data_IF_190421562657
#
_entry.id   IF_190421562657
#
_cell.length_a   1.000
_cell.length_b   1.000
_cell.length_c   1.000
_cell.angle_alpha   90.00
_cell.angle_beta   90.00
_cell.angle_gamma   90.00
#
_symmetry.space_group_name_H-M   'P 1'
#
loop_
_entity.id
_entity.type
_entity.pdbx_description
1 polymer ?
#
# COMPACT_ATOMS: atom_id res chain seq x y z
N UNK A 1 3.74 -9.54 -1.90
CA UNK A 1 4.37 -8.95 -0.48
C UNK A 1 2.81 -10.37 -0.22
N UNK A 2 2.89 -11.48 1.09
CA UNK A 2 1.55 -12.23 1.16
C UNK A 2 0.45 -10.96 2.64
N UNK A 3 -0.77 -11.67 2.38
CA UNK A 3 -1.25 -10.96 3.72
C UNK A 3 -0.88 -10.99 5.24
N UNK A 4 -0.07 -12.41 5.51
CA UNK A 4 0.11 -12.42 6.37
C UNK A 4 1.11 -11.66 6.86
N UNK A 5 2.21 -11.21 5.96
CA UNK A 5 3.48 -10.35 6.34
C UNK A 5 2.73 -9.08 6.61
N UNK A 6 2.04 -8.69 5.58
CA UNK A 6 1.25 -7.29 5.32
C UNK A 6 0.19 -7.21 6.75
N UNK A 7 -0.37 -7.89 7.72
CA UNK A 7 -0.36 -8.52 9.25
C UNK A 7 0.42 -7.77 10.13
N UNK A 8 1.42 -8.63 10.18
CA UNK A 8 2.46 -8.00 10.80
C UNK A 8 3.30 -6.34 10.56
N UNK A 9 3.69 -5.84 9.02
CA UNK A 9 3.93 -4.56 8.90
C UNK A 9 2.80 -3.60 9.63
N UNK A 10 1.21 -3.80 9.33
CA UNK A 10 0.76 -3.20 9.45
C UNK A 10 0.25 -2.93 11.12
N UNK A 11 1.10 -3.98 11.95
CA UNK A 11 1.04 -4.09 13.59
C UNK A 11 2.30 -3.50 13.75
N UNK A 12 3.33 -3.63 13.05
CA UNK A 12 4.68 -2.92 13.08
C UNK A 12 4.25 -0.96 12.99
N UNK A 13 3.69 -1.14 11.90
CA UNK A 13 3.59 0.94 11.30
C UNK A 13 2.47 1.31 12.03
N UNK A 14 1.69 0.44 13.18
CA UNK A 14 0.43 1.55 13.76
C UNK A 14 1.10 2.67 14.84
N UNK A 15 1.95 2.25 15.24
CA UNK A 15 2.31 3.36 16.66
C UNK A 15 3.18 4.34 15.71
N UNK A 16 3.72 4.85 14.82
CA UNK A 16 4.41 5.33 13.85
C UNK A 16 3.44 6.48 13.24
N UNK A 17 2.30 6.11 13.03
CA UNK A 17 1.29 7.26 12.44
C UNK A 17 0.90 8.57 13.52
N UNK A 18 0.63 8.05 14.63
CA UNK A 18 0.44 8.58 15.71
C UNK A 18 1.49 10.24 15.81
N UNK A 19 2.86 9.77 15.82
CA UNK A 19 3.88 9.88 15.85
C UNK A 19 4.27 11.06 14.35
N UNK A 20 3.62 10.82 13.70
CA UNK A 20 3.50 11.68 12.38
C UNK A 20 2.37 12.82 12.34
N UNK A 21 1.64 12.50 13.45
CA UNK A 21 0.22 13.38 13.30
C UNK A 21 -1.10 13.29 12.56
N UNK A 22 -0.78 11.65 12.18
CA UNK A 22 -2.30 11.13 11.26
C UNK A 22 -3.12 10.71 12.67
N UNK A 23 -4.21 11.68 12.68
CA UNK A 23 -5.37 12.14 12.95
C UNK A 23 -6.57 10.74 12.92
N UNK A 24 -6.63 9.72 11.99
CA UNK A 24 -7.76 8.90 11.46
C UNK A 24 -7.79 7.15 12.92
N UNK A 25 -8.49 7.17 12.45
CA UNK A 25 -8.97 6.08 13.49
C UNK A 25 -8.20 4.63 13.06
N UNK A 26 -7.72 4.40 13.89
CA UNK A 26 -6.97 3.13 13.58
C UNK A 26 -8.11 1.71 14.03
N UNK A 27 -7.98 0.86 13.58
CA UNK A 27 -9.47 -0.40 14.17
C UNK A 27 -8.89 -1.69 13.03
N UNK A 28 -8.92 -2.79 13.67
CA UNK A 28 -8.78 -4.07 13.32
C UNK A 28 -9.88 -4.72 12.22
N UNK A 29 -9.61 -4.74 11.17
CA UNK A 29 -10.18 -5.24 9.94
C UNK A 29 -10.95 -6.24 10.51
N UNK A 30 -12.13 -6.15 10.02
CA UNK A 30 -13.60 -7.77 10.51
C UNK A 30 -12.83 -8.64 9.11
N UNK A 31 -13.87 -9.81 9.17
CA UNK A 31 -13.77 -10.93 8.92
C UNK A 31 -14.71 -10.77 7.75
N UNK A 32 -14.19 -10.51 6.46
CA UNK A 32 -15.24 -10.46 5.37
C UNK A 32 -16.00 -9.07 5.30
N UNK A 33 -15.07 -8.48 5.94
CA UNK A 33 -15.65 -6.32 5.68
C UNK A 33 -14.72 -6.40 4.53
N UNK A 34 -15.35 -5.69 3.42
CA UNK A 34 -14.72 -4.81 2.55
C UNK A 34 -15.26 -3.56 2.55
N UNK A 35 -14.66 -2.47 1.44
CA UNK A 35 -15.23 -1.45 1.62
C UNK A 35 -16.60 -1.06 0.24
N UNK A 36 -16.69 -1.78 -0.15
CA UNK A 36 -17.75 -1.84 -1.02
C UNK A 36 -19.23 -2.68 -1.10
N UNK A 37 -19.52 -3.60 0.40
CA UNK A 37 -20.49 -4.23 0.04
C UNK A 37 -20.27 -5.68 -0.53
N UNK A 38 -19.30 -5.78 -1.54
CA UNK A 38 -18.94 -7.01 -1.85
C UNK A 38 -18.81 -8.54 -1.49
N UNK A 39 -19.60 -9.66 -1.88
CA UNK A 39 -18.69 -10.58 -1.46
C UNK A 39 -17.33 -10.98 -2.02
N UNK A 40 -16.50 -10.97 -1.94
CA UNK A 40 -15.07 -11.44 -2.32
C UNK A 40 -14.23 -11.95 -1.60
N UNK A 41 -14.32 -13.34 -2.56
CA UNK A 41 -13.60 -14.72 -1.67
C UNK A 41 -12.36 -14.51 -1.38
N UNK A 42 -11.98 -15.11 0.16
CA UNK A 42 -10.78 -15.30 0.67
C UNK A 42 -9.39 -15.40 -0.13
N UNK A 43 -9.09 -14.77 -0.73
CA UNK A 43 -7.43 -14.74 -1.44
C UNK A 43 -6.68 -14.50 -0.41
N UNK A 44 -6.05 -15.28 0.12
CA UNK A 44 -5.18 -15.44 1.52
C UNK A 44 -3.63 -14.53 0.88
N UNK A 45 -3.42 -14.81 -0.31
CA UNK A 45 -1.90 -14.65 -0.91
C UNK A 45 -2.16 -14.39 -2.54
N UNK A 46 -1.26 -13.67 -3.43
CA UNK A 46 -1.00 -13.43 -4.38
C UNK A 46 -1.59 -14.39 -4.92
N UNK A 47 -2.72 -14.74 -6.05
CA UNK A 47 -2.54 -15.71 -6.95
C UNK A 47 -1.87 -15.63 -8.31
N UNK A 48 -1.78 -16.49 -8.53
CA UNK A 48 -0.81 -16.58 -10.10
C UNK A 48 -1.16 -17.36 -10.67
N UNK A 49 -1.72 -16.60 -12.01
CA UNK A 49 -2.83 -17.19 -12.92
C UNK A 49 -1.45 -17.40 -14.45
N UNK A 50 -1.47 -18.52 -15.10
CA UNK A 50 -0.62 -18.41 -16.57
C UNK A 50 -1.35 -17.34 -17.38
N UNK A 51 -0.19 -16.17 -17.97
CA UNK A 51 -0.58 -15.30 -19.10
C UNK A 51 -0.56 -15.71 -20.46
N UNK A 52 -1.13 -15.25 -21.71
CA UNK A 52 -0.52 -14.96 -23.12
C UNK A 52 0.34 -14.43 -23.24
N UNK A 53 1.78 -14.89 -23.86
CA UNK A 53 2.74 -14.01 -24.46
C UNK A 53 2.67 -12.70 -24.94
N UNK A 54 1.18 -12.45 -25.46
CA UNK A 54 0.77 -11.11 -25.15
C UNK A 54 0.43 -10.19 -24.78
N UNK A 55 0.26 -10.36 -23.79
CA UNK A 55 0.16 -9.20 -22.64
C UNK A 55 1.94 -8.92 -21.83
N UNK A 56 1.55 -7.64 -22.50
CA UNK A 56 2.84 -6.44 -21.80
C UNK A 56 2.81 -6.71 -20.87
N UNK A 57 4.03 -6.63 -20.00
CA UNK A 57 4.75 -6.43 -18.58
C UNK A 57 4.08 -5.03 -17.94
N UNK A 58 3.42 -5.02 -17.04
CA UNK A 58 2.99 -4.11 -16.18
C UNK A 58 1.39 -4.37 -15.34
N UNK A 59 0.91 -3.21 -14.75
CA UNK A 59 -0.46 -3.54 -14.14
C UNK A 59 -1.42 -3.09 -15.34
N UNK A 60 -2.77 -4.05 -14.80
CA UNK A 60 -3.65 -3.96 -15.84
C UNK A 60 -4.93 -3.75 -15.32
N UNK A 61 -5.87 -3.34 -15.49
CA UNK A 61 -7.04 -2.93 -14.87
C UNK A 61 -8.01 -4.12 -15.32
N UNK A 62 -8.47 -5.28 -14.79
CA UNK A 62 -9.19 -6.00 -15.05
C UNK A 62 -10.59 -6.37 -14.03
N UNK A 63 -11.97 -6.03 -14.33
CA UNK A 63 -12.97 -5.84 -13.45
C UNK A 63 -12.95 -5.17 -12.07
N UNK A 64 -12.55 -3.53 -11.87
CA UNK A 64 -12.21 -3.44 -10.82
C UNK A 64 -10.49 -3.71 -10.09
N UNK A 65 -10.40 -4.61 -10.41
CA UNK A 65 -8.81 -5.42 -9.83
C UNK A 65 -8.14 -5.10 -10.76
N UNK A 66 -7.27 -4.32 -10.04
CA UNK A 66 -5.38 -4.27 -10.21
C UNK A 66 -4.67 -5.73 -10.83
N UNK A 67 -4.17 -6.05 -11.48
CA UNK A 67 -3.57 -7.33 -12.00
C UNK A 67 -1.92 -7.17 -12.48
N UNK A 68 -1.10 -7.48 -12.13
CA UNK A 68 0.27 -7.36 -12.79
C UNK A 68 0.65 -8.64 -13.61
N UNK A 69 1.30 -8.08 -14.77
CA UNK A 69 1.78 -9.41 -15.97
C UNK A 69 2.93 -8.88 -15.36
N UNK A 70 3.69 -10.20 -14.73
CA UNK A 70 5.01 -10.22 -15.08
C UNK A 70 6.01 -11.41 -15.69
N UNK A 71 6.57 -11.26 -15.95
CA UNK A 71 8.02 -12.14 -16.97
C UNK A 71 8.78 -12.98 -15.76
N UNK A 72 8.52 -14.12 -15.09
CA UNK A 72 9.46 -14.87 -14.99
C UNK A 72 10.70 -15.57 -15.68
N UNK A 73 11.72 -15.82 -14.36
CA UNK A 73 12.86 -16.06 -14.98
C UNK A 73 12.98 -16.60 -16.46
N UNK A 74 12.46 -18.07 -16.37
CA UNK A 74 12.49 -18.90 -17.36
C UNK A 74 11.44 -18.42 -18.18
N UNK A 75 11.33 -17.19 -18.27
CA UNK A 75 10.58 -16.63 -19.87
C UNK A 75 8.83 -16.59 -19.80
N UNK A 76 8.49 -17.47 -18.87
CA UNK A 76 7.59 -17.48 -18.55
C UNK A 76 6.43 -16.39 -18.35
N UNK A 77 5.28 -15.67 -18.88
CA UNK A 77 4.24 -14.60 -18.28
C UNK A 77 3.18 -15.07 -17.15
N UNK A 78 2.93 -14.72 -16.30
CA UNK A 78 2.12 -14.94 -15.02
C UNK A 78 1.64 -13.64 -14.52
N UNK A 79 0.26 -13.72 -14.97
CA UNK A 79 -0.65 -12.59 -14.26
C UNK A 79 -0.64 -12.65 -12.52
N UNK A 80 -0.52 -11.71 -12.01
CA UNK A 80 -0.47 -11.54 -10.69
C UNK A 80 -1.47 -10.70 -10.03
N UNK A 81 -2.61 -11.55 -9.28
CA UNK A 81 -4.17 -11.10 -8.57
C UNK A 81 -3.59 -10.82 -7.69
N UNK A 82 -3.25 -9.44 -6.41
CA UNK A 82 -3.16 -9.03 -5.45
C UNK A 82 -4.58 -10.03 -4.65
N UNK A 83 -4.66 -9.90 -3.32
CA UNK A 83 -5.41 -10.24 -2.39
C UNK A 83 -6.20 -9.03 -2.17
N UNK A 84 -7.76 -9.25 -2.26
CA UNK A 84 -8.21 -7.74 -3.13
C UNK A 84 -8.90 -7.33 -1.07
N UNK A 85 -8.14 -8.17 0.01
CA UNK A 85 -8.69 -7.69 0.98
C UNK A 85 -7.85 -8.18 2.66
N UNK A 86 -7.67 -7.09 3.30
CA UNK A 86 -6.59 -7.43 4.48
C UNK A 86 -7.30 -8.07 5.23
N UNK A 87 -6.16 -9.27 5.53
CA UNK A 87 -6.80 -10.32 6.68
C UNK A 87 -7.19 -9.87 7.71
N UNK A 88 -8.47 -10.58 8.67
CA UNK A 88 -8.56 -10.66 9.82
C UNK A 88 -7.73 -10.09 10.80
N UNK A 89 -8.18 -9.05 11.42
CA UNK A 89 -6.94 -8.31 12.76
C UNK A 89 -5.91 -7.55 12.10
N UNK A 90 -5.72 -7.10 10.83
CA UNK A 90 -4.67 -6.42 9.88
C UNK A 90 -5.34 -4.80 10.68
N UNK A 91 -4.62 -4.02 10.93
CA UNK A 91 -4.26 -2.83 11.81
C UNK A 91 -4.73 -1.85 10.37
N UNK A 92 -5.76 -1.15 10.20
CA UNK A 92 -6.55 -0.28 9.60
C UNK A 92 -6.15 1.05 10.15
N UNK A 93 -6.10 1.75 9.60
CA UNK A 93 -6.32 3.45 9.50
C UNK A 93 -7.15 3.69 8.54
N UNK A 94 -8.49 4.52 9.19
CA UNK A 94 -9.37 5.15 8.45
C UNK A 94 -9.83 6.48 9.15
N UNK A 95 -11.07 7.65 8.49
CA UNK A 95 -11.50 8.34 8.68
C UNK A 95 -12.34 9.57 7.30
N UNK A 96 -13.49 9.93 7.68
CA UNK A 96 -14.02 11.15 7.09
C UNK A 96 -12.94 11.78 5.84
N UNK A 97 -13.03 11.41 4.83
CA UNK A 97 -12.48 12.30 3.57
C UNK A 97 -13.47 12.75 2.72
N UNK A 98 -12.98 14.14 2.34
CA UNK A 98 -14.04 14.57 1.29
C UNK A 98 -14.62 16.08 2.30
N UNK A 99 -14.94 17.08 0.20
CA UNK A 99 -15.38 18.05 1.28
C UNK A 99 -16.95 18.39 0.97
N UNK A 100 -17.67 17.79 0.05
CA UNK A 100 -18.83 17.71 -0.54
C UNK A 100 -19.95 16.71 -0.05
N UNK A 101 -18.85 15.49 -0.12
CA UNK A 101 -20.10 13.92 -0.03
C UNK A 101 -18.69 13.48 0.93
N UNK A 102 -18.54 13.41 2.23
CA UNK A 102 -17.86 13.38 2.49
C UNK A 102 -17.68 11.48 3.22
N UNK A 103 -16.80 11.00 2.31
CA UNK A 103 -16.88 9.69 2.01
C UNK A 103 -15.78 9.01 3.27
N UNK A 104 -15.94 7.66 4.33
CA UNK A 104 -15.26 7.00 4.97
C UNK A 104 -13.92 6.41 3.79
N UNK A 105 -12.88 6.84 4.09
CA UNK A 105 -11.81 6.19 3.23
C UNK A 105 -10.78 5.84 4.65
N UNK A 106 -10.66 4.53 3.83
CA UNK A 106 -9.48 3.74 4.62
C UNK A 106 -7.74 3.19 3.85
N UNK A 107 -7.39 2.73 4.56
CA UNK A 107 -6.44 1.71 4.09
C UNK A 107 -5.73 0.93 5.74
N UNK A 108 -4.62 0.49 4.88
CA UNK A 108 -3.70 -0.39 5.71
C UNK A 108 -2.98 0.66 6.59
N UNK A 109 -2.60 0.59 7.65
CA UNK A 109 -1.59 1.02 8.77
C UNK A 109 -0.49 1.00 7.70
N UNK A 110 0.26 0.18 7.26
CA UNK A 110 1.27 -0.26 6.34
C UNK A 110 1.42 0.67 5.13
N UNK A 111 0.17 0.75 5.04
CA UNK A 111 0.34 1.62 3.74
C UNK A 111 -0.02 2.93 4.00
N UNK A 112 -0.67 3.49 5.23
CA UNK A 112 -0.10 4.63 5.39
C UNK A 112 1.41 5.12 5.99
N UNK A 113 1.71 4.32 6.75
CA UNK A 113 3.32 4.51 6.84
C UNK A 113 3.95 4.61 5.40
N UNK A 114 3.65 3.79 4.68
CA UNK A 114 4.99 4.13 3.16
C UNK A 114 4.32 5.12 2.85
N UNK A 115 3.12 5.78 2.64
CA UNK A 115 2.72 6.64 1.57
C UNK A 115 3.35 8.35 2.36
N UNK A 116 3.30 8.35 3.53
CA UNK A 116 3.49 9.13 4.33
C UNK A 116 5.57 9.46 4.51
N UNK A 117 5.89 8.37 4.72
CA UNK A 117 7.67 8.22 4.03
C UNK A 117 8.05 8.74 2.79
N UNK A 118 6.77 8.18 1.52
CA UNK A 118 7.35 8.39 0.62
C UNK A 118 7.20 10.04 0.64
N UNK A 119 5.76 10.49 0.83
CA UNK A 119 5.67 11.95 0.59
C UNK A 119 6.86 12.83 1.45
N UNK A 120 7.36 12.39 2.42
CA UNK A 120 8.55 13.40 3.64
C UNK A 120 9.64 13.10 2.44
N UNK A 121 10.06 11.89 1.63
CA UNK A 121 11.36 12.01 0.70
C UNK A 121 11.17 11.92 -0.42
N UNK A 122 9.72 12.42 -1.08
CA UNK A 122 9.56 13.17 -2.21
C UNK A 122 10.37 14.54 -2.47
N UNK A 123 10.65 14.81 -3.41
CA UNK A 123 11.05 16.23 -4.10
C UNK A 123 10.41 16.98 -4.84
N UNK A 124 9.33 17.79 -4.41
CA UNK A 124 8.34 18.20 -4.36
C UNK A 124 8.48 18.91 -5.49
N UNK A 125 9.73 20.21 -5.49
CA UNK A 125 10.25 21.06 -6.01
C UNK A 125 10.58 20.70 -7.43
N UNK A 126 11.16 19.43 -7.86
CA UNK A 126 11.50 18.71 -8.87
C UNK A 126 10.37 18.31 -9.64
N UNK A 127 9.27 18.02 -8.93
CA UNK A 127 7.87 17.67 -10.02
C UNK A 127 7.64 19.07 -10.38
N UNK A 128 7.71 20.59 -10.18
CA UNK A 128 7.46 21.99 -10.56
C UNK A 128 8.22 22.02 -11.37
N UNK A 129 9.56 21.34 -12.15
CA UNK A 129 10.17 21.33 -13.77
C UNK A 129 9.64 20.39 -14.38
N UNK A 130 9.79 20.65 -15.93
CA UNK A 130 9.18 20.22 -17.27
C UNK A 130 9.28 18.71 -16.99
N UNK A 131 10.26 18.44 -16.58
CA UNK A 131 10.42 16.92 -16.49
C UNK A 131 9.16 15.61 -15.40
N UNK A 132 8.15 16.09 -14.99
CA UNK A 132 6.90 15.76 -14.81
C UNK A 132 6.68 14.37 -13.90
N UNK A 133 7.85 13.62 -13.14
CA UNK A 133 8.62 13.11 -12.53
C UNK A 133 9.30 13.18 -10.93
N UNK A 134 7.81 12.98 -10.13
CA UNK A 134 8.08 13.24 -8.53
C UNK A 134 9.62 12.42 -8.36
N UNK A 135 11.03 12.65 -7.80
CA UNK A 135 12.09 11.84 -7.78
C UNK A 135 11.71 11.38 -6.24
N UNK A 136 12.28 10.53 -5.92
CA UNK A 136 12.34 10.17 -4.21
C UNK A 136 13.49 10.61 -4.05
N UNK A 137 14.07 11.11 -3.16
CA UNK A 137 15.64 11.39 -2.48
C UNK A 137 15.98 10.38 -1.76
N UNK A 138 14.97 9.57 -1.28
CA UNK A 138 15.91 8.04 -0.30
C UNK A 138 15.35 7.01 -0.86
N UNK A 139 16.61 6.07 -0.98
CA UNK A 139 16.06 4.96 -1.29
C UNK A 139 15.10 3.89 -0.29
N UNK A 140 13.86 3.60 -0.73
CA UNK A 140 12.95 3.52 -0.35
C UNK A 140 12.66 2.06 -0.42
N UNK A 141 13.14 0.76 -1.38
CA UNK A 141 13.22 -0.20 -1.88
C UNK A 141 12.89 -1.05 -1.35
N UNK A 142 13.25 -1.20 -0.20
CA UNK A 142 12.82 -2.14 0.87
C UNK A 142 12.35 -1.65 2.05
N UNK A 143 10.97 -2.89 2.64
CA UNK A 143 10.62 -2.97 3.64
C UNK A 143 11.73 -2.50 4.89
N UNK A 144 12.90 -3.22 4.92
CA UNK A 144 13.86 -2.79 5.91
C UNK A 144 14.12 -1.14 5.63
N UNK A 145 14.66 -0.65 4.67
CA UNK A 145 14.95 1.18 4.32
C UNK A 145 13.96 1.64 4.85
N UNK A 146 12.64 1.35 4.24
CA UNK A 146 11.51 2.30 4.85
C UNK A 146 10.90 2.76 6.14
N UNK A 147 11.62 1.16 7.04
CA UNK A 147 10.82 1.60 8.52
C UNK A 147 11.89 2.02 9.04
N UNK A 148 13.54 2.42 8.40
CA UNK A 148 14.65 3.06 9.07
C UNK A 148 14.72 4.38 8.66
N UNK A 149 13.88 5.14 7.58
CA UNK A 149 13.46 5.83 7.12
C UNK A 149 12.41 6.72 8.21
N UNK A 150 11.52 5.91 8.61
CA UNK A 150 10.56 6.35 9.50
C UNK A 150 11.23 6.63 10.30
N UNK A 151 12.14 6.00 11.42
CA UNK A 151 12.09 6.25 12.40
C UNK A 151 13.24 7.22 12.53
N UNK A 152 14.18 7.80 11.64
CA UNK A 152 14.93 8.63 11.07
C UNK A 152 13.88 10.27 11.15
N UNK A 153 12.15 10.00 10.82
CA UNK A 153 11.08 10.94 10.46
C UNK A 153 11.09 11.41 12.04
N UNK A 154 10.99 10.51 13.22
CA UNK A 154 10.50 10.15 14.43
C UNK A 154 11.26 10.97 15.04
N UNK A 155 13.17 10.13 14.88
CA UNK A 155 13.98 11.00 15.56
C UNK A 155 14.33 12.76 15.48
N UNK A 156 13.65 13.29 14.20
CA UNK A 156 14.06 14.83 13.81
C UNK A 156 12.76 15.53 14.68
N UNK A 157 12.04 14.76 14.46
CA UNK A 157 10.52 15.72 15.57
C UNK A 157 10.45 15.90 16.75
N UNK A 158 11.30 14.46 17.66
CA UNK A 158 11.14 14.39 19.04
C UNK A 158 12.44 14.51 19.70
N UNK A 159 13.39 14.22 18.93
CA UNK A 159 14.83 14.35 19.73
C UNK A 159 15.64 15.36 18.90
#
# INVERSE_FOLDING_TARGET
>A
MNLRILKKLSKRAAPYLPLFGDTREQFRSGRGDNYHGLIIRDRTCFERSPCHSSYAQGAYLWGGEVRICVQARAGHRYMISPPPHPLKGTIMVGGMSGYYEPEWDEETAFGALRQQVCYHFTDWEACASIDDVPGITRDLSTVSKLFAAADEMVRKRYG
#
